data_IF_619749845733
#
_entry.id   IF_619749845733
#
_cell.length_a   1.000
_cell.length_b   1.000
_cell.length_c   1.000
_cell.angle_alpha   90.00
_cell.angle_beta   90.00
_cell.angle_gamma   90.00
#
_symmetry.space_group_name_H-M   'P 1'
#
loop_
_entity.id
_entity.type
_entity.pdbx_description
1 polymer ?
#
# COMPACT_ATOMS: atom_id res chain seq x y z
N UNK A 1 2.07 30.69 7.30
CA UNK A 1 2.53 30.11 6.27
C UNK A 1 1.86 28.15 7.23
N UNK A 2 1.41 27.31 6.11
CA UNK A 2 0.43 26.90 6.66
C UNK A 2 1.48 25.24 7.71
N UNK A 3 0.64 25.30 8.99
CA UNK A 3 0.92 24.53 10.52
C UNK A 3 0.47 22.65 9.76
N UNK A 4 0.56 22.10 8.63
CA UNK A 4 0.05 20.47 8.26
C UNK A 4 -0.53 19.90 9.58
N UNK A 5 -1.68 20.19 10.26
CA UNK A 5 -2.25 19.44 10.36
C UNK A 5 -2.93 18.30 9.57
N UNK A 6 -2.90 17.13 9.64
CA UNK A 6 -3.45 15.90 9.95
C UNK A 6 -3.34 14.84 10.73
N UNK A 7 -3.25 14.06 11.39
CA UNK A 7 -2.73 13.23 11.87
C UNK A 7 -4.11 12.17 12.43
N UNK A 8 -4.56 11.99 10.66
CA UNK A 8 -5.83 11.50 10.69
C UNK A 8 -5.59 9.85 11.72
N UNK A 9 -6.35 9.37 12.07
CA UNK A 9 -6.55 8.22 12.86
C UNK A 9 -6.55 6.76 11.84
N UNK A 10 -5.21 6.38 11.28
CA UNK A 10 -5.02 5.17 10.55
C UNK A 10 -5.08 4.05 11.64
N UNK A 11 -6.37 3.02 11.07
CA UNK A 11 -6.66 1.80 11.72
C UNK A 11 -5.21 1.07 11.44
N UNK A 12 -4.62 0.50 12.80
CA UNK A 12 -3.31 0.12 12.71
C UNK A 12 -3.44 -1.52 11.94
N UNK A 13 -4.40 -1.72 11.16
CA UNK A 13 -4.53 -2.99 10.21
C UNK A 13 -3.28 -3.01 9.66
N UNK A 14 -2.57 -4.58 9.85
CA UNK A 14 -1.72 -4.89 8.78
C UNK A 14 -1.84 -5.36 7.49
N UNK A 15 -1.46 -5.14 6.59
CA UNK A 15 -1.62 -4.78 5.55
C UNK A 15 -0.93 -5.96 4.82
N UNK A 16 -1.50 -6.93 3.97
CA UNK A 16 -1.64 -8.58 3.53
C UNK A 16 -1.49 -8.31 2.06
N UNK A 17 -0.44 -8.82 1.25
CA UNK A 17 -0.28 -9.26 -0.17
C UNK A 17 -2.11 -9.86 -1.05
N UNK A 18 -2.65 -10.46 -0.33
CA UNK A 18 -3.93 -11.09 -0.98
C UNK A 18 -4.78 -9.91 -0.54
N UNK A 19 -4.65 -8.79 0.09
CA UNK A 19 -5.61 -7.46 0.13
C UNK A 19 -5.92 -7.21 -1.68
N UNK A 20 -7.05 -6.38 -1.86
CA UNK A 20 -7.48 -5.36 -3.26
C UNK A 20 -6.59 -4.45 -3.02
N UNK A 21 -5.85 -3.91 -3.80
CA UNK A 21 -4.74 -2.27 -3.86
C UNK A 21 -5.86 -1.19 -3.75
N UNK A 22 -6.84 -1.31 -4.16
CA UNK A 22 -7.81 -0.21 -3.80
C UNK A 22 -8.42 -0.35 -2.21
N UNK A 23 -8.86 -1.43 -1.08
CA UNK A 23 -9.19 -1.62 -0.26
C UNK A 23 -8.25 -1.09 0.63
N UNK A 24 -6.53 -1.52 0.49
CA UNK A 24 -5.38 -0.92 0.83
C UNK A 24 -5.03 0.56 1.04
N UNK A 25 -5.38 1.06 -0.35
CA UNK A 25 -5.24 2.43 -0.27
C UNK A 25 -6.23 3.56 0.23
N UNK A 26 -7.70 3.14 0.64
CA UNK A 26 -9.07 3.22 0.85
C UNK A 26 -8.85 3.66 2.22
N UNK A 27 -8.11 2.23 3.18
CA UNK A 27 -7.46 2.24 4.39
C UNK A 27 -6.31 2.57 4.99
N UNK A 28 -5.41 2.87 4.10
CA UNK A 28 -4.23 3.81 4.37
C UNK A 28 -3.94 4.15 2.80
N UNK A 29 -4.50 5.96 3.08
CA UNK A 29 -4.10 7.28 2.05
C UNK A 29 -2.53 6.83 1.59
N UNK A 30 -1.75 6.75 2.97
CA UNK A 30 -0.05 7.55 2.63
C UNK A 30 0.39 5.73 1.93
N UNK A 31 -0.60 4.58 1.79
CA UNK A 31 0.22 3.73 1.12
C UNK A 31 0.46 3.97 0.23
N UNK A 32 -0.26 4.41 -1.00
CA UNK A 32 0.19 5.11 -2.43
C UNK A 32 1.00 5.25 -2.15
N UNK A 33 1.28 6.52 -1.50
CA UNK A 33 2.65 7.30 -2.12
C UNK A 33 4.26 6.05 -2.07
N UNK A 34 3.81 5.03 -0.58
CA UNK A 34 5.04 4.22 -0.44
C UNK A 34 4.73 2.99 -1.71
N UNK A 35 3.65 2.37 -2.43
CA UNK A 35 4.17 2.15 -3.46
C UNK A 35 4.16 2.62 -4.72
N UNK A 36 4.03 3.91 -5.26
CA UNK A 36 4.54 4.94 -6.14
C UNK A 36 5.81 4.54 -6.05
N UNK A 37 6.95 5.23 -4.86
CA UNK A 37 8.29 4.62 -4.72
C UNK A 37 9.31 3.49 -4.37
N UNK A 38 8.23 2.12 -4.63
CA UNK A 38 8.95 1.33 -4.87
C UNK A 38 8.80 0.67 -6.21
N UNK A 39 7.99 1.62 -7.08
CA UNK A 39 8.01 1.22 -8.99
C UNK A 39 6.49 1.23 -9.42
N UNK A 40 5.11 0.85 -7.99
CA UNK A 40 4.07 0.83 -8.38
C UNK A 40 3.20 1.73 -8.78
N UNK A 41 4.15 2.75 -9.79
CA UNK A 41 3.33 3.84 -9.81
C UNK A 41 2.04 3.29 -10.36
N UNK A 42 1.52 2.47 -11.41
CA UNK A 42 0.64 1.84 -11.48
C UNK A 42 -0.84 2.12 -11.28
N UNK A 43 -0.36 1.88 -9.77
CA UNK A 43 -1.89 1.64 -8.66
C UNK A 43 -2.67 2.97 -9.07
N UNK A 44 -2.59 3.72 -9.95
CA UNK A 44 -3.29 4.71 -10.82
C UNK A 44 -4.44 4.45 -11.98
N UNK A 45 -3.79 3.41 -12.37
CA UNK A 45 -4.69 2.60 -13.27
C UNK A 45 -6.00 1.58 -12.83
N UNK A 46 -7.17 1.94 -13.10
CA UNK A 46 -8.53 1.12 -12.76
C UNK A 46 -8.14 -0.01 -12.50
N UNK A 47 -7.56 -0.97 -13.50
CA UNK A 47 -7.33 -2.51 -13.46
C UNK A 47 -6.49 -2.93 -12.23
N UNK A 48 -5.21 -2.15 -12.08
CA UNK A 48 -4.16 -2.56 -10.73
C UNK A 48 -5.12 -2.21 -9.19
N UNK A 49 -6.11 -1.21 -9.32
CA UNK A 49 -7.45 -1.31 -8.21
C UNK A 49 -8.21 -2.37 -7.77
N UNK A 50 -8.23 -3.21 -8.89
CA UNK A 50 -9.45 -4.16 -8.73
C UNK A 50 -8.32 -5.77 -8.40
N UNK A 51 -7.18 -5.37 -8.62
CA UNK A 51 -6.20 -6.48 -8.10
C UNK A 51 -5.39 -6.92 -6.54
N UNK A 52 -5.53 -8.19 -6.40
CA UNK A 52 -4.88 -8.18 -4.99
C UNK A 52 -3.19 -7.27 -5.04
N UNK A 53 -2.62 -6.66 -3.75
CA UNK A 53 -1.46 -6.42 -4.05
C UNK A 53 -0.83 -7.76 -4.49
N UNK A 54 -0.34 -8.21 -4.05
CA UNK A 54 0.86 -9.50 -4.67
C UNK A 54 0.87 -9.66 -6.04
N UNK A 55 -0.38 -10.10 -6.97
CA UNK A 55 -0.64 -10.02 -8.27
C UNK A 55 -0.15 -8.96 -8.83
N UNK A 56 -0.74 -7.98 -8.53
CA UNK A 56 -0.22 -6.73 -8.74
C UNK A 56 1.14 -6.36 -9.11
N UNK A 57 1.72 -6.63 -8.12
CA UNK A 57 3.26 -6.28 -7.45
C UNK A 57 3.86 -7.97 -8.45
N UNK A 58 3.55 -8.96 -9.07
CA UNK A 58 3.93 -9.88 -10.01
C UNK A 58 4.01 -9.24 -11.44
N UNK A 59 2.69 -8.86 -11.92
CA UNK A 59 2.98 -9.03 -12.88
C UNK A 59 4.37 -7.39 -13.46
N UNK A 60 4.33 -6.66 -12.50
CA UNK A 60 5.34 -6.07 -12.73
C UNK A 60 6.87 -6.78 -12.27
N UNK A 61 6.91 -7.84 -11.69
CA UNK A 61 8.12 -8.56 -11.09
C UNK A 61 9.05 -8.28 -9.82
N UNK A 62 8.07 -7.97 -8.95
CA UNK A 62 8.50 -7.48 -7.99
C UNK A 62 7.62 -8.56 -6.83
N UNK A 63 7.97 -8.73 -5.74
CA UNK A 63 7.77 -9.76 -4.86
C UNK A 63 6.41 -9.35 -3.97
N UNK A 64 5.67 -9.46 -3.91
CA UNK A 64 4.23 -8.93 -2.92
C UNK A 64 4.35 -9.35 -1.51
N UNK A 65 5.57 -10.45 -1.10
CA UNK A 65 5.44 -10.02 0.26
C UNK A 65 6.77 -9.50 0.86
N UNK A 66 7.70 -9.21 -0.06
CA UNK A 66 8.59 -7.67 0.35
C UNK A 66 7.85 -6.45 0.50
N UNK A 67 7.55 -6.56 -0.88
CA UNK A 67 6.29 -4.81 -1.35
C UNK A 67 5.86 -4.58 0.38
N UNK A 68 5.20 -5.75 0.41
CA UNK A 68 3.80 -5.36 1.73
C UNK A 68 5.12 -5.15 2.97
N UNK A 69 5.83 -5.99 3.20
CA UNK A 69 6.62 -6.05 4.34
C UNK A 69 7.29 -4.34 4.33
N UNK A 70 7.55 -3.97 3.46
CA UNK A 70 8.12 -2.45 3.44
C UNK A 70 7.38 -1.80 3.52
N UNK A 71 5.83 -1.79 3.30
CA UNK A 71 4.63 -0.81 3.11
C UNK A 71 4.54 -0.53 4.70
N UNK A 72 4.09 -2.08 5.42
CA UNK A 72 3.81 -2.28 6.60
C UNK A 72 5.05 -1.37 7.83
N UNK A 73 6.47 -1.53 7.05
CA UNK A 73 7.22 -0.85 7.86
C UNK A 73 7.75 0.67 8.11
N UNK A 74 6.77 1.20 6.46
CA UNK A 74 7.14 2.92 6.32
C UNK A 74 5.49 3.18 6.83
N UNK A 75 4.10 2.52 6.85
CA UNK A 75 3.31 3.29 8.00
C UNK A 75 3.42 2.60 8.83
N UNK A 76 4.44 1.97 9.53
CA UNK A 76 4.72 1.72 11.36
C UNK A 76 3.54 1.03 11.46
N UNK A 77 3.20 -0.21 10.85
CA UNK A 77 1.70 -1.07 11.18
C UNK A 77 2.71 -2.58 11.42
N UNK A 78 1.97 -3.42 12.22
CA UNK A 78 2.27 -4.53 12.63
C UNK A 78 2.43 -5.51 11.20
N UNK A 79 3.47 -6.22 11.22
CA UNK A 79 3.53 -7.36 9.86
C UNK A 79 2.36 -8.34 10.32
N UNK A 80 1.58 -8.52 8.96
CA UNK A 80 1.00 -9.70 9.05
C UNK A 80 1.66 -10.58 8.60
N UNK A 81 1.74 -12.07 9.29
CA UNK A 81 2.37 -12.88 9.15
C UNK A 81 1.23 -14.19 8.30
#
# INVERSE_FOLDING_TARGET
MAEMNEQEQQSKEPIRSDMIVRDVILAHPDAAEVLMRVGMGCISCPAALMENLGDACMVHGLDGEEVVKYLNQELNLPQAD
#
